data_IF_125919085561
#
_entry.id   IF_125919085561
#
_cell.length_a   1.000
_cell.length_b   1.000
_cell.length_c   1.000
_cell.angle_alpha   90.00
_cell.angle_beta   90.00
_cell.angle_gamma   90.00
#
_symmetry.space_group_name_H-M   'P 1'
#
loop_
_entity.id
_entity.type
_entity.pdbx_description
1 polymer ?
#
# COMPACT_ATOMS: atom_id res chain seq x y z
N UNK A 1 10.27 -4.64 -7.43
CA UNK A 1 9.64 -6.09 -7.22
C UNK A 1 8.63 -6.54 -7.26
N UNK A 2 7.27 -5.96 -6.90
CA UNK A 2 5.88 -5.94 -6.88
C UNK A 2 5.30 -6.33 -8.30
N UNK A 3 5.87 -5.23 -9.78
CA UNK A 3 5.70 -5.56 -10.95
C UNK A 3 6.27 -6.87 -10.84
N UNK A 4 7.22 -7.64 -10.98
CA UNK A 4 8.04 -8.80 -11.13
C UNK A 4 6.90 -9.75 -10.21
N UNK A 5 6.75 -9.96 -9.13
CA UNK A 5 5.74 -11.13 -8.64
C UNK A 5 4.64 -11.16 -9.53
N UNK A 6 4.21 -10.16 -9.86
CA UNK A 6 2.81 -9.81 -10.94
C UNK A 6 3.13 -11.18 -12.22
N UNK A 7 3.84 -10.38 -12.65
CA UNK A 7 4.78 -11.29 -14.10
C UNK A 7 4.82 -12.46 -13.87
N UNK A 8 5.60 -12.60 -12.87
CA UNK A 8 5.88 -13.88 -12.61
C UNK A 8 4.40 -15.30 -12.29
N UNK A 9 3.53 -14.58 -11.43
CA UNK A 9 2.21 -15.47 -11.21
C UNK A 9 1.15 -15.52 -12.33
N UNK A 10 1.75 -14.14 -12.92
CA UNK A 10 0.98 -14.50 -14.67
C UNK A 10 1.70 -15.66 -15.20
N UNK A 11 2.58 -16.03 -15.07
CA UNK A 11 3.28 -16.81 -15.89
C UNK A 11 3.34 -18.29 -15.81
N UNK A 12 2.48 -18.71 -14.44
CA UNK A 12 2.25 -19.49 -14.20
C UNK A 12 0.70 -19.50 -13.75
N UNK A 13 0.13 -18.76 -14.39
CA UNK A 13 -1.51 -18.83 -15.07
C UNK A 13 -2.26 -18.52 -13.62
N UNK A 14 -1.80 -17.99 -11.92
CA UNK A 14 -2.10 -17.21 -11.03
C UNK A 14 -2.49 -16.09 -11.13
N UNK A 15 -3.72 -15.51 -10.23
CA UNK A 15 -3.91 -14.31 -10.13
C UNK A 15 -3.21 -13.44 -8.51
N UNK A 16 -2.03 -12.91 -8.63
CA UNK A 16 -1.67 -12.32 -7.46
C UNK A 16 -2.70 -10.77 -7.04
N UNK A 17 -2.96 -11.15 -6.01
CA UNK A 17 -3.44 -9.42 -5.75
C UNK A 17 -2.37 -8.47 -4.90
N UNK A 18 -2.61 -7.03 -5.48
CA UNK A 18 -1.55 -6.07 -4.91
C UNK A 18 -1.65 -6.29 -3.11
N UNK A 19 -0.71 -5.65 -2.75
CA UNK A 19 -0.62 -5.26 -1.41
C UNK A 19 -1.55 -4.19 -0.52
N UNK A 20 -1.95 -4.62 0.43
CA UNK A 20 -3.33 -3.55 0.63
C UNK A 20 -3.00 -2.14 0.73
N UNK A 21 -3.53 -1.07 0.66
CA UNK A 21 -3.61 0.18 0.58
C UNK A 21 -3.32 0.56 2.08
N UNK A 22 -3.43 -0.11 3.16
CA UNK A 22 -2.70 0.12 4.05
C UNK A 22 -1.27 0.26 4.59
N UNK A 23 -0.90 -0.41 3.39
CA UNK A 23 0.57 -0.29 3.62
C UNK A 23 0.78 0.52 2.76
N UNK A 24 2.31 1.23 2.68
CA UNK A 24 2.54 1.97 1.69
C UNK A 24 3.25 1.73 -0.01
N UNK A 25 3.56 0.69 0.30
CA UNK A 25 3.53 0.16 -1.45
C UNK A 25 1.89 -0.05 -1.98
N UNK A 26 1.49 -0.34 -1.37
CA UNK A 26 -0.42 -0.87 -1.69
C UNK A 26 -0.98 0.92 -1.81
N UNK A 27 -0.78 1.82 -1.00
CA UNK A 27 -1.02 3.05 -0.98
C UNK A 27 -0.66 3.62 -2.32
N UNK A 28 0.60 3.67 -2.44
CA UNK A 28 1.20 3.99 -4.25
C UNK A 28 0.59 3.56 -5.22
N UNK A 29 0.08 1.99 -5.39
CA UNK A 29 -0.63 1.79 -6.35
C UNK A 29 -1.91 2.33 -6.59
N UNK A 30 -2.51 2.33 -5.83
CA UNK A 30 -3.85 3.11 -5.69
C UNK A 30 -3.66 4.70 -6.30
N UNK A 31 -2.99 5.45 -5.24
CA UNK A 31 -2.46 6.47 -5.61
C UNK A 31 -2.11 6.55 -7.08
N UNK A 32 -1.64 5.84 -7.83
CA UNK A 32 -1.22 5.86 -9.44
C UNK A 32 -2.52 5.07 -10.39
N UNK A 33 -3.05 4.35 -9.46
CA UNK A 33 -4.30 4.10 -10.39
C UNK A 33 -5.39 4.37 -9.98
N UNK A 34 -6.01 4.39 -9.06
CA UNK A 34 -6.43 5.90 -8.85
C UNK A 34 -7.13 7.04 -8.95
N UNK A 35 -6.07 7.83 -8.49
CA UNK A 35 -6.25 9.41 -9.00
C UNK A 35 -6.38 9.62 -10.35
N UNK A 36 -7.26 11.16 -10.39
CA UNK A 36 -7.84 11.48 -11.21
C UNK A 36 -6.35 12.23 -12.11
N UNK A 37 -6.38 11.46 -13.42
CA UNK A 37 -5.10 11.91 -14.49
C UNK A 37 -4.88 13.17 -14.67
N UNK A 38 -6.54 14.27 -14.54
CA UNK A 38 -5.60 15.60 -14.38
C UNK A 38 -5.18 16.26 -13.14
N UNK A 39 -5.30 15.72 -12.27
CA UNK A 39 -4.32 16.59 -11.16
C UNK A 39 -3.58 15.68 -10.62
N UNK A 40 -3.10 14.04 -10.48
CA UNK A 40 -1.75 13.81 -10.67
C UNK A 40 -0.72 14.30 -10.56
N UNK A 41 0.29 13.78 -9.70
CA UNK A 41 1.58 14.27 -9.98
C UNK A 41 1.88 13.51 -8.99
N UNK A 42 3.53 12.88 -9.65
CA UNK A 42 4.15 12.07 -9.31
C UNK A 42 5.00 12.55 -7.87
N UNK A 43 4.95 11.42 -6.57
CA UNK A 43 5.63 11.72 -5.65
C UNK A 43 6.07 10.39 -5.23
N UNK A 44 7.05 10.67 -4.41
CA UNK A 44 7.47 10.15 -3.46
C UNK A 44 6.64 9.66 -2.09
N UNK A 45 6.92 8.09 -1.67
CA UNK A 45 5.62 7.87 -0.43
C UNK A 45 6.26 9.11 0.69
N UNK A 46 4.28 8.97 1.12
CA UNK A 46 4.44 10.25 2.50
C UNK A 46 2.83 9.55 3.00
N UNK A 47 3.03 10.07 4.17
CA UNK A 47 1.83 9.47 5.20
C UNK A 47 0.61 9.87 4.47
N UNK A 48 0.66 11.17 3.79
CA UNK A 48 -0.58 11.61 3.14
C UNK A 48 -1.18 10.33 2.21
N UNK A 49 -0.45 9.03 1.61
CA UNK A 49 -1.34 8.43 0.80
C UNK A 49 -1.84 7.37 1.90
N UNK A 50 -1.73 7.47 3.08
CA UNK A 50 -2.75 6.34 4.01
C UNK A 50 -3.62 7.11 4.87
N UNK A 51 -4.83 6.25 4.77
CA UNK A 51 -6.08 6.70 5.07
C UNK A 51 -5.96 6.92 6.90
N UNK A 52 -6.47 7.71 7.43
CA UNK A 52 -5.91 8.02 8.93
C UNK A 52 -6.94 7.41 9.81
N UNK A 53 -6.09 7.12 10.81
CA UNK A 53 -7.01 6.54 12.01
C UNK A 53 -8.34 7.04 12.37
N UNK A 54 -9.52 6.64 12.89
CA UNK A 54 -11.02 6.84 12.85
C UNK A 54 -10.72 7.95 14.28
N UNK A 55 -9.84 7.22 15.27
CA UNK A 55 -9.24 7.95 16.23
C UNK A 55 -8.19 9.24 16.44
N UNK A 56 -8.59 10.09 17.35
CA UNK A 56 -7.86 11.46 17.19
C UNK A 56 -6.50 10.86 18.02
N UNK A 57 -5.73 11.11 17.71
CA UNK A 57 -4.00 10.41 17.93
C UNK A 57 -3.43 11.65 17.93
N UNK A 58 -1.84 11.56 19.03
CA UNK A 58 -0.88 12.49 18.66
C UNK A 58 0.07 12.35 17.28
N UNK A 59 0.28 13.24 16.68
CA UNK A 59 1.88 12.77 15.63
C UNK A 59 2.24 11.68 15.80
N UNK A 60 3.03 11.35 17.00
CA UNK A 60 3.71 10.21 17.31
C UNK A 60 3.08 8.99 16.88
N UNK A 61 2.03 9.03 18.02
CA UNK A 61 1.48 7.46 18.00
C UNK A 61 0.53 7.45 16.59
N UNK A 62 0.17 8.56 16.05
CA UNK A 62 -0.21 8.12 14.71
C UNK A 62 0.50 7.38 13.26
N UNK A 63 1.98 8.01 13.55
CA UNK A 63 3.30 7.40 12.56
C UNK A 63 3.26 6.13 13.35
N UNK A 64 3.39 5.51 14.79
CA UNK A 64 3.47 4.35 15.05
C UNK A 64 2.42 3.36 15.13
N UNK A 65 1.15 3.82 14.19
CA UNK A 65 -0.16 3.23 14.42
C UNK A 65 -0.57 3.04 12.93
N UNK A 66 0.16 3.32 11.98
CA UNK A 66 0.38 3.81 10.52
C UNK A 66 1.31 1.81 10.24
N UNK A 67 2.31 2.16 10.90
CA UNK A 67 3.28 1.39 10.68
C UNK A 67 3.08 0.29 11.27
N UNK A 68 2.49 -0.20 12.56
CA UNK A 68 1.76 -1.40 13.32
C UNK A 68 1.15 -2.23 11.98
N UNK A 69 -0.15 -0.97 11.44
CA UNK A 69 -0.94 -1.56 10.44
C UNK A 69 -0.53 -2.17 9.07
N UNK A 70 0.51 -1.35 8.90
CA UNK A 70 1.08 -1.82 7.67
C UNK A 70 1.87 -2.95 7.76
N UNK A 71 2.73 -3.21 8.74
CA UNK A 71 3.48 -4.88 8.97
C UNK A 71 2.36 -5.42 9.26
N UNK A 72 1.98 -5.41 9.41
CA UNK A 72 0.42 -6.75 9.88
C UNK A 72 -0.33 -6.81 8.14
N UNK A 73 -0.33 -6.17 7.69
CA UNK A 73 -0.58 -6.16 6.47
C UNK A 73 0.37 -6.41 5.25
N UNK A 74 1.51 -6.51 5.50
CA UNK A 74 2.70 -6.35 4.55
C UNK A 74 2.90 -7.91 4.89
N UNK A 75 2.89 -8.14 6.01
CA UNK A 75 3.01 -10.04 6.80
C UNK A 75 2.10 -11.15 6.17
N UNK A 76 0.43 -10.06 6.21
CA UNK A 76 -0.24 -11.08 5.50
C UNK A 76 -0.22 -10.83 3.85
N UNK A 77 0.16 -10.30 3.34
CA UNK A 77 0.77 -10.12 2.04
C UNK A 77 1.88 -10.99 2.10
N UNK A 78 2.92 -10.79 2.22
CA UNK A 78 4.33 -11.89 2.13
C UNK A 78 4.20 -13.37 2.22
N UNK A 79 2.31 -13.63 2.97
CA UNK A 79 2.47 -15.15 3.34
C UNK A 79 1.32 -15.62 2.16
N UNK A 80 1.17 -14.84 1.42
CA UNK A 80 0.00 -15.03 0.41
C UNK A 80 0.47 -16.08 -0.39
N UNK A 81 1.94 -16.44 -0.61
CA UNK A 81 2.86 -17.39 -1.52
C UNK A 81 2.69 -18.81 -1.27
#
# INVERSE_FOLDING_TARGET
ILAARQIAASLENRLESPPSPDTMMGALIRYITETDPSIFQPMNANFGLLDPPEKKMSKADRKKWYAERALNKAAEYANQV
#
